data_IF_863072782932
#
_entry.id   IF_863072782932
#
_cell.length_a   1.000
_cell.length_b   1.000
_cell.length_c   1.000
_cell.angle_alpha   90.00
_cell.angle_beta   90.00
_cell.angle_gamma   90.00
#
_symmetry.space_group_name_H-M   'P 1'
#
loop_
_entity.id
_entity.type
_entity.pdbx_description
1 polymer ?
#
# COMPACT_ATOMS: atom_id res chain seq x y z
N UNK A 1 40.49 17.05 12.58
CA UNK A 1 39.34 17.08 13.56
C UNK A 1 38.42 17.22 12.75
N UNK A 2 37.79 18.20 12.33
CA UNK A 2 36.81 18.96 11.33
C UNK A 2 36.76 17.93 10.14
N UNK A 3 37.42 18.14 9.18
CA UNK A 3 37.45 17.02 8.44
C UNK A 3 37.00 15.50 8.53
N UNK A 4 37.36 14.60 9.46
CA UNK A 4 37.11 13.21 9.75
C UNK A 4 35.80 13.92 10.31
N UNK A 5 35.16 14.52 11.18
CA UNK A 5 33.91 14.50 11.11
C UNK A 5 32.88 14.84 9.87
N UNK A 6 33.18 15.87 8.71
CA UNK A 6 32.62 15.79 7.91
C UNK A 6 32.71 14.62 7.02
N UNK A 7 34.02 14.00 6.69
CA UNK A 7 33.54 12.22 6.38
C UNK A 7 32.73 11.56 6.50
N UNK A 8 32.63 11.28 8.22
CA UNK A 8 31.54 10.46 8.98
C UNK A 8 30.71 11.09 8.80
N UNK A 9 30.30 12.40 8.57
CA UNK A 9 28.50 12.70 8.30
C UNK A 9 28.02 12.09 6.73
N UNK A 10 29.09 12.41 5.74
CA UNK A 10 29.15 12.32 4.06
C UNK A 10 28.94 10.13 4.12
N UNK A 11 29.84 10.21 4.89
CA UNK A 11 29.50 8.40 4.76
C UNK A 11 28.14 7.93 4.85
N UNK A 12 27.62 8.47 6.34
CA UNK A 12 26.21 8.29 7.07
C UNK A 12 25.00 8.95 6.64
N UNK A 13 25.25 9.79 5.13
CA UNK A 13 24.68 10.18 4.23
C UNK A 13 24.55 9.28 3.15
N UNK A 14 25.55 8.81 3.04
CA UNK A 14 25.36 7.95 1.43
C UNK A 14 25.04 6.29 2.30
N UNK A 15 25.47 6.11 3.53
CA UNK A 15 24.14 4.89 3.58
C UNK A 15 23.32 4.95 4.37
N UNK A 16 22.28 6.28 4.48
CA UNK A 16 20.89 6.91 4.37
C UNK A 16 20.56 6.94 3.25
N UNK A 17 21.02 7.60 2.11
CA UNK A 17 20.37 7.80 1.01
C UNK A 17 20.13 5.94 0.42
N UNK A 18 20.95 4.81 0.00
CA UNK A 18 20.98 4.10 -0.25
C UNK A 18 19.97 3.20 0.28
N UNK A 19 19.92 2.92 1.76
CA UNK A 19 18.56 2.38 2.28
C UNK A 19 17.19 3.33 2.13
N UNK A 20 16.84 4.58 1.98
CA UNK A 20 16.23 4.88 1.61
C UNK A 20 15.64 4.40 -0.07
N UNK A 21 16.45 4.58 -1.36
CA UNK A 21 16.34 3.78 -2.39
C UNK A 21 15.74 2.80 -2.24
N UNK A 22 16.69 1.68 -1.58
CA UNK A 22 15.77 0.13 -1.64
C UNK A 22 14.63 0.29 -1.04
N UNK A 23 14.43 1.36 -0.03
CA UNK A 23 12.64 1.02 0.90
C UNK A 23 11.96 1.13 -0.44
N UNK A 24 11.91 2.29 -1.22
CA UNK A 24 11.20 3.14 -2.22
C UNK A 24 11.23 1.98 -3.08
N UNK A 25 12.09 1.31 -3.73
CA UNK A 25 12.12 0.30 -4.90
C UNK A 25 10.78 -0.96 -3.88
N UNK A 26 11.44 -1.74 -2.99
CA UNK A 26 10.21 -2.21 -2.07
C UNK A 26 9.13 -2.20 -2.22
N UNK A 27 8.92 -0.47 -1.78
CA UNK A 27 7.60 -0.26 -1.60
C UNK A 27 6.62 0.03 -2.88
N UNK A 28 7.67 0.03 -3.96
CA UNK A 28 6.83 0.38 -5.46
C UNK A 28 6.74 -1.13 -5.65
N UNK A 29 7.68 -2.18 -5.90
CA UNK A 29 6.80 -3.79 -5.69
C UNK A 29 5.92 -4.09 -5.23
N UNK A 30 5.82 -3.37 -3.74
CA UNK A 30 4.46 -3.97 -3.07
C UNK A 30 3.38 -3.77 -3.29
N UNK A 31 3.52 -2.09 -3.71
CA UNK A 31 2.20 -1.52 -4.60
C UNK A 31 1.72 -2.11 -5.79
N UNK A 32 2.63 -2.38 -6.59
CA UNK A 32 2.56 -3.44 -8.25
C UNK A 32 1.76 -4.40 -7.51
N UNK A 33 2.57 -5.36 -6.80
CA UNK A 33 1.72 -6.47 -6.42
C UNK A 33 0.35 -6.35 -5.56
N UNK A 34 -0.03 -5.50 -5.08
CA UNK A 34 -1.43 -5.45 -4.44
C UNK A 34 -2.20 -5.36 -5.16
N UNK A 35 -1.63 -4.17 -6.20
CA UNK A 35 -2.64 -3.33 -7.55
C UNK A 35 -2.67 -5.13 -8.52
N UNK A 36 -1.84 -6.21 -8.54
CA UNK A 36 -2.12 -7.07 -9.58
C UNK A 36 -3.21 -8.00 -8.41
N UNK A 37 -2.94 -7.91 -7.67
CA UNK A 37 -3.90 -8.85 -6.64
C UNK A 37 -5.74 -8.01 -6.59
N UNK A 38 -5.30 -7.12 -6.61
CA UNK A 38 -6.77 -6.46 -6.41
C UNK A 38 -7.82 -6.48 -7.69
N UNK A 39 -7.12 -6.10 -8.90
CA UNK A 39 -7.73 -6.88 -10.05
C UNK A 39 -8.17 -8.46 -10.27
N UNK A 40 -7.08 -9.49 -9.82
CA UNK A 40 -7.58 -10.51 -9.50
C UNK A 40 -8.81 -10.77 -8.95
N UNK A 41 -8.87 -10.02 -7.52
CA UNK A 41 -10.59 -10.31 -6.89
C UNK A 41 -11.49 -9.55 -7.33
N UNK A 42 -10.91 -8.26 -8.03
CA UNK A 42 -12.24 -7.81 -9.33
C UNK A 42 -12.37 -8.91 -9.95
N UNK A 43 -11.67 -8.99 -10.90
CA UNK A 43 -12.38 -10.41 -12.05
C UNK A 43 -12.49 -11.24 -11.16
N UNK A 44 -12.60 -12.05 -9.97
CA UNK A 44 -13.44 -13.00 -9.48
C UNK A 44 -15.00 -12.22 -9.05
N UNK A 45 -14.78 -11.32 -8.46
CA UNK A 45 -16.45 -11.01 -8.08
C UNK A 45 -17.18 -10.84 -9.22
N UNK A 46 -17.27 -10.50 -10.25
CA UNK A 46 -17.33 -10.06 -11.32
C UNK A 46 -17.84 -10.72 -12.41
N UNK A 47 -17.34 -12.22 -12.24
CA UNK A 47 -17.42 -13.92 -12.20
C UNK A 47 -18.59 -14.48 -11.59
N UNK A 48 -18.17 -14.26 -10.10
CA UNK A 48 -19.36 -14.57 -9.39
C UNK A 48 -20.94 -14.02 -9.66
N UNK A 49 -21.09 -12.58 -9.64
CA UNK A 49 -21.88 -11.78 -10.53
C UNK A 49 -22.67 -12.27 -11.68
N UNK A 50 -21.94 -12.82 -12.65
CA UNK A 50 -22.16 -13.64 -13.88
C UNK A 50 -22.84 -14.69 -13.99
N UNK A 51 -22.62 -15.74 -12.60
CA UNK A 51 -23.10 -16.92 -12.41
C UNK A 51 -24.61 -16.88 -10.99
N UNK A 52 -24.42 -15.44 -10.78
CA UNK A 52 -25.76 -15.10 -9.15
C UNK A 52 -27.06 -15.13 -10.81
N UNK A 53 -26.66 -14.52 -12.08
CA UNK A 53 -28.30 -14.76 -13.16
C UNK A 53 -28.91 -16.23 -13.15
N UNK A 54 -27.90 -17.00 -12.74
CA UNK A 54 -28.16 -18.33 -13.15
C UNK A 54 -28.34 -19.38 -12.11
N UNK A 55 -28.22 -18.65 -10.51
CA UNK A 55 -28.37 -19.40 -9.40
C UNK A 55 -27.22 -19.53 -9.38
N UNK A 56 -26.60 -18.58 -7.69
CA UNK A 56 -25.18 -18.70 -7.33
C UNK A 56 -25.20 -20.23 -5.78
N UNK A 57 -24.36 -20.61 -6.29
CA UNK A 57 -23.96 -21.92 -5.28
C UNK A 57 -23.72 -21.24 -3.97
N UNK A 58 -23.37 -22.12 -2.94
CA UNK A 58 -23.20 -21.55 -1.23
C UNK A 58 -21.69 -20.96 -1.16
N UNK A 59 -20.80 -21.75 -2.30
CA UNK A 59 -19.39 -21.60 -2.25
C UNK A 59 -19.07 -20.20 -2.99
N UNK A 60 -19.71 -19.81 -3.63
CA UNK A 60 -19.74 -18.53 -4.76
C UNK A 60 -20.02 -17.28 -3.36
N UNK A 61 -20.72 -17.75 -2.81
CA UNK A 61 -21.70 -17.01 -1.90
C UNK A 61 -20.31 -16.56 -0.91
N UNK A 62 -19.69 -17.65 -0.17
CA UNK A 62 -18.77 -17.70 0.56
C UNK A 62 -17.29 -16.92 0.20
N UNK A 63 -17.42 -16.95 -0.96
CA UNK A 63 -16.05 -16.66 -1.75
C UNK A 63 -16.16 -15.33 -1.72
N UNK A 64 -17.09 -14.85 -2.63
CA UNK A 64 -17.94 -13.43 -2.19
C UNK A 64 -17.71 -12.44 -1.53
N UNK A 65 -17.81 -13.06 -0.50
CA UNK A 65 -18.13 -12.34 0.99
C UNK A 65 -16.42 -12.07 1.66
N UNK A 66 -15.63 -13.14 1.73
CA UNK A 66 -14.19 -13.36 1.69
C UNK A 66 -13.28 -12.75 0.78
N UNK A 67 -13.71 -12.58 -0.20
CA UNK A 67 -13.08 -11.17 -1.47
C UNK A 67 -13.37 -10.20 -1.09
N UNK A 68 -14.45 -9.77 -0.44
CA UNK A 68 -14.85 -8.50 0.07
C UNK A 68 -13.81 -7.84 1.19
N UNK A 69 -14.22 -8.70 2.24
CA UNK A 69 -13.36 -9.10 3.46
C UNK A 69 -11.87 -8.20 2.99
N UNK A 70 -11.09 -9.04 1.87
CA UNK A 70 -9.82 -8.92 1.52
C UNK A 70 -9.73 -7.54 1.01
N UNK A 71 -10.40 -7.37 0.07
CA UNK A 71 -10.55 -5.82 -0.52
C UNK A 71 -10.63 -4.90 0.80
N UNK A 72 -11.60 -4.87 1.58
CA UNK A 72 -11.31 -3.44 2.82
C UNK A 72 -9.98 -3.81 2.92
N UNK A 73 -9.69 -5.09 3.73
CA UNK A 73 -8.41 -5.42 4.79
C UNK A 73 -7.62 -4.63 3.54
N UNK A 74 -7.44 -4.42 2.76
CA UNK A 74 -6.49 -3.92 1.40
C UNK A 74 -6.72 -2.09 1.28
N UNK A 75 -7.93 -1.61 1.77
CA UNK A 75 -8.19 -0.35 1.28
C UNK A 75 -7.38 0.25 2.97
N UNK A 76 -7.91 -0.45 4.09
CA UNK A 76 -7.32 0.17 5.42
C UNK A 76 -6.06 0.14 5.51
N UNK A 77 -5.07 -0.68 5.36
CA UNK A 77 -4.15 -0.79 4.73
C UNK A 77 -3.16 0.59 3.95
N UNK A 78 -4.06 0.85 2.73
CA UNK A 78 -3.77 1.82 1.86
C UNK A 78 -3.82 3.34 2.69
N UNK A 79 -4.64 3.19 3.75
CA UNK A 79 -5.39 4.65 4.37
C UNK A 79 -4.69 4.89 5.06
N UNK A 80 -3.45 3.61 6.20
CA UNK A 80 -2.69 3.61 7.14
C UNK A 80 -1.10 3.91 6.83
N UNK A 81 -1.28 3.61 5.48
CA UNK A 81 -0.13 3.86 4.63
C UNK A 81 0.24 5.57 4.39
N UNK A 82 -0.66 6.06 3.86
CA UNK A 82 -0.52 7.41 3.30
C UNK A 82 -0.73 8.74 4.42
N UNK A 83 -1.65 8.02 5.83
CA UNK A 83 -1.52 8.68 7.12
C UNK A 83 -0.05 8.66 7.38
N UNK A 84 0.48 7.72 7.47
CA UNK A 84 1.52 7.47 8.34
C UNK A 84 2.88 8.88 6.70
N UNK A 85 2.14 8.53 5.70
CA UNK A 85 3.83 8.86 4.84
C UNK A 85 3.42 10.38 4.71
N UNK A 86 1.81 10.75 4.37
CA UNK A 86 1.56 12.01 4.78
C UNK A 86 0.83 12.73 5.98
N UNK A 87 1.54 12.91 6.42
CA UNK A 87 0.70 13.49 8.02
C UNK A 87 -0.12 14.62 7.57
N UNK A 88 -1.59 14.74 7.99
CA UNK A 88 -2.47 15.56 7.34
C UNK A 88 -1.65 17.02 8.05
N UNK A 89 -1.45 17.91 7.12
CA UNK A 89 -1.05 19.26 7.43
C UNK A 89 -2.11 19.71 8.61
N UNK A 90 -1.09 20.40 9.41
CA UNK A 90 -1.28 21.07 10.52
C UNK A 90 -2.44 21.99 10.23
N UNK A 91 -3.39 22.36 10.39
CA UNK A 91 -3.83 23.19 9.80
C UNK A 91 -4.02 24.71 10.93
N UNK A 92 -2.67 24.87 11.53
CA UNK A 92 -2.48 25.79 12.18
C UNK A 92 -1.44 26.38 11.71
N UNK A 93 -0.79 26.79 10.39
CA UNK A 93 -0.37 27.27 9.89
C UNK A 93 -0.25 28.36 8.47
N UNK A 94 -1.85 28.13 8.33
CA UNK A 94 -2.52 29.49 7.46
C UNK A 94 -3.37 30.42 8.42
N UNK A 95 -3.23 30.96 9.10
CA UNK A 95 -3.42 32.12 9.99
C UNK A 95 -2.13 32.97 10.89
N UNK A 96 -1.07 33.38 9.79
CA UNK A 96 -0.72 34.41 10.40
C UNK A 96 0.41 35.23 8.70
#
# INVERSE_FOLDING_TARGET
MAETAITAVLSKLGEFATKEAALLLKVGDDIMLLRDRLEWLQAFIRDADRKRRVGADELTRVWVRQTRDVAFEAEDALDDFFHKVHPPLLPHLLTA
#
